data_IF_178361233029
#
_entry.id   IF_178361233029
#
_cell.length_a   1.000
_cell.length_b   1.000
_cell.length_c   1.000
_cell.angle_alpha   90.00
_cell.angle_beta   90.00
_cell.angle_gamma   90.00
#
_symmetry.space_group_name_H-M   'P 1'
#
loop_
_entity.id
_entity.type
_entity.pdbx_description
1 polymer ?
#
# COMPACT_ATOMS: atom_id res chain seq x y z
N UNK A 1 17.08 6.86 30.88
CA UNK A 1 15.26 7.24 30.47
C UNK A 1 14.85 6.62 29.10
N UNK A 2 14.04 5.44 29.31
CA UNK A 2 13.36 4.91 27.90
C UNK A 2 12.50 5.68 27.17
N UNK A 3 12.57 5.73 25.93
CA UNK A 3 11.55 6.88 25.06
C UNK A 3 10.49 6.20 24.79
N UNK A 4 9.39 7.20 24.64
CA UNK A 4 7.91 6.84 24.31
C UNK A 4 7.89 6.23 22.78
N UNK A 5 6.83 4.88 22.68
CA UNK A 5 6.84 4.66 21.02
C UNK A 5 5.57 4.44 21.49
N UNK A 6 4.42 4.65 19.70
CA UNK A 6 3.38 4.11 19.60
C UNK A 6 3.49 2.58 20.20
N UNK A 7 4.37 1.96 19.31
CA UNK A 7 4.60 0.67 19.23
C UNK A 7 5.99 0.17 18.47
N UNK A 8 6.28 -0.98 18.71
CA UNK A 8 7.38 -1.36 17.96
C UNK A 8 7.35 -3.21 17.37
N UNK A 9 7.79 -3.20 15.98
CA UNK A 9 7.71 -3.98 15.08
C UNK A 9 9.16 -5.04 15.29
N UNK A 10 9.24 -5.75 16.11
CA UNK A 10 10.32 -6.96 16.25
C UNK A 10 10.35 -7.87 15.09
N UNK A 11 11.40 -8.07 13.92
CA UNK A 11 10.89 -8.72 12.86
C UNK A 11 12.09 -9.60 12.23
N UNK A 12 12.07 -10.80 12.08
CA UNK A 12 12.86 -11.65 11.27
C UNK A 12 13.98 -10.70 11.04
N UNK A 13 13.75 -10.65 9.92
CA UNK A 13 14.00 -9.42 8.60
C UNK A 13 14.28 -8.32 8.37
N UNK A 14 14.61 -7.27 8.52
CA UNK A 14 13.86 -5.62 8.38
C UNK A 14 14.58 -5.32 7.00
N UNK A 15 14.28 -5.27 5.95
CA UNK A 15 14.29 -5.14 4.51
C UNK A 15 13.99 -3.52 4.94
N UNK A 16 15.34 -2.89 4.74
CA UNK A 16 14.94 -0.72 5.04
C UNK A 16 14.69 0.10 3.36
N UNK A 17 15.06 -1.02 2.37
CA UNK A 17 15.19 -0.82 1.09
C UNK A 17 16.44 0.43 0.48
N UNK A 18 17.07 1.22 1.79
CA UNK A 18 17.88 2.07 1.78
C UNK A 18 18.69 1.57 2.67
N UNK A 19 19.74 1.49 2.89
CA UNK A 19 20.51 1.93 1.49
C UNK A 19 20.34 0.12 0.90
N UNK A 20 20.67 0.35 -0.65
CA UNK A 20 20.48 -0.71 -1.58
C UNK A 20 20.88 -2.16 -1.07
N UNK A 21 20.39 -3.37 -1.05
CA UNK A 21 20.75 -4.98 -0.61
C UNK A 21 20.95 -5.06 1.05
N UNK A 22 20.43 -3.70 2.04
CA UNK A 22 20.55 -4.02 3.06
C UNK A 22 19.13 -5.10 3.93
N UNK A 23 19.66 -6.12 4.27
CA UNK A 23 18.73 -7.19 5.55
C UNK A 23 19.29 -6.80 6.48
N UNK A 24 18.40 -6.03 7.61
CA UNK A 24 18.81 -6.68 9.21
C UNK A 24 18.19 -7.79 9.63
N UNK A 25 18.96 -8.72 9.93
CA UNK A 25 18.42 -9.93 10.78
C UNK A 25 18.09 -9.15 12.43
N UNK A 26 16.72 -9.60 12.72
CA UNK A 26 16.51 -9.83 14.31
C UNK A 26 16.40 -8.26 14.89
N UNK A 27 15.89 -7.34 13.79
CA UNK A 27 15.94 -5.64 14.39
C UNK A 27 14.39 -5.15 14.34
N UNK A 28 14.40 -4.29 14.96
CA UNK A 28 12.98 -3.73 15.77
C UNK A 28 12.85 -2.18 14.76
N UNK A 29 11.63 -1.91 14.43
CA UNK A 29 11.11 -0.56 13.87
C UNK A 29 10.09 -0.07 15.17
N UNK A 30 11.06 0.84 15.35
CA UNK A 30 10.08 1.34 16.41
C UNK A 30 9.77 2.60 15.63
N UNK A 31 7.72 2.93 15.98
CA UNK A 31 7.44 4.23 15.73
C UNK A 31 6.89 4.73 16.47
N UNK A 32 6.73 6.17 16.17
CA UNK A 32 6.36 7.25 17.03
C UNK A 32 5.69 8.61 16.59
N UNK A 33 4.25 8.86 17.01
CA UNK A 33 3.24 9.65 16.49
C UNK A 33 3.27 9.43 14.79
N UNK A 34 3.10 8.17 14.27
CA UNK A 34 3.33 7.58 13.05
C UNK A 34 4.16 7.78 11.97
N UNK A 35 5.63 8.45 12.59
CA UNK A 35 6.67 8.08 12.00
C UNK A 35 7.93 6.76 12.62
N UNK A 36 8.37 6.19 11.49
CA UNK A 36 9.73 5.47 12.24
C UNK A 36 10.47 6.21 12.60
N UNK A 37 10.84 6.46 14.32
CA UNK A 37 11.42 7.04 15.15
C UNK A 37 13.00 6.00 15.11
N UNK A 38 13.54 4.39 14.96
CA UNK A 38 14.46 4.15 14.76
C UNK A 38 14.19 2.27 14.10
N UNK A 39 15.65 2.05 13.72
CA UNK A 39 15.37 0.72 13.07
C UNK A 39 16.79 0.67 14.05
N UNK A 40 16.77 -0.64 14.77
CA UNK A 40 17.67 -0.98 15.62
C UNK A 40 17.73 -2.18 16.13
N UNK A 41 19.01 -3.09 16.41
CA UNK A 41 18.73 -4.33 16.89
C UNK A 41 17.64 -4.82 17.79
N UNK A 42 16.83 -5.77 17.59
CA UNK A 42 15.82 -6.15 18.74
C UNK A 42 15.72 -5.55 20.45
N UNK A 43 17.63 -5.90 20.65
CA UNK A 43 17.51 -6.28 22.48
C UNK A 43 17.82 -4.58 22.62
N UNK A 44 18.48 -3.53 21.23
CA UNK A 44 18.29 -2.65 22.03
C UNK A 44 17.64 -1.41 21.98
N UNK A 45 16.48 -1.64 20.96
CA UNK A 45 14.94 -1.24 21.14
C UNK A 45 14.21 -1.86 22.50
N UNK A 46 14.48 -2.71 22.70
CA UNK A 46 13.69 -2.69 23.88
C UNK A 46 13.86 -2.40 25.17
N UNK A 47 15.47 -1.85 25.19
CA UNK A 47 16.40 -1.06 26.01
C UNK A 47 16.11 0.51 25.90
N UNK A 48 15.96 0.70 24.64
CA UNK A 48 15.61 2.18 24.25
C UNK A 48 14.15 2.94 24.25
N UNK A 49 13.01 2.00 24.23
CA UNK A 49 11.74 2.47 23.78
C UNK A 49 11.32 1.94 24.84
N UNK A 50 10.17 2.44 25.08
CA UNK A 50 8.96 1.76 26.06
C UNK A 50 7.74 2.37 25.13
N UNK A 51 7.61 1.29 24.68
CA UNK A 51 5.84 0.64 23.65
C UNK A 51 4.92 0.51 24.22
N UNK A 52 3.84 1.41 23.59
CA UNK A 52 2.35 0.80 24.43
C UNK A 52 2.22 -0.36 23.30
N UNK A 53 2.46 -0.90 22.43
CA UNK A 53 1.77 -1.76 21.81
C UNK A 53 3.83 -3.05 21.22
N UNK A 54 3.63 -4.10 21.24
CA UNK A 54 4.97 -4.93 20.80
C UNK A 54 4.22 -6.07 19.78
N UNK A 55 4.80 -5.65 18.28
CA UNK A 55 4.38 -6.64 17.24
C UNK A 55 5.24 -7.66 16.98
N UNK A 56 5.58 -9.24 17.75
CA UNK A 56 6.42 -9.85 17.56
C UNK A 56 6.22 -10.62 15.67
N UNK A 57 7.17 -10.82 15.26
CA UNK A 57 7.28 -11.16 13.64
C UNK A 57 7.86 -12.16 13.90
N UNK A 58 8.38 -13.42 14.31
CA UNK A 58 9.90 -13.52 14.46
C UNK A 58 9.95 -14.47 12.69
N UNK A 59 8.62 -14.67 12.45
CA UNK A 59 9.29 -15.20 10.88
C UNK A 59 8.91 -14.58 9.79
N UNK A 60 9.10 -13.09 9.96
CA UNK A 60 8.62 -12.45 8.51
C UNK A 60 9.35 -11.79 8.51
N UNK A 61 9.56 -11.07 7.09
CA UNK A 61 10.38 -10.03 6.48
C UNK A 61 8.90 -8.82 6.66
N UNK A 62 10.19 -7.31 7.11
CA UNK A 62 9.59 -6.30 7.15
C UNK A 62 10.10 -5.16 6.37
N UNK A 63 8.95 -4.64 5.29
CA UNK A 63 9.46 -3.77 4.84
C UNK A 63 8.73 -2.48 4.46
N UNK A 64 9.26 -1.49 3.85
CA UNK A 64 8.12 -0.74 3.49
C UNK A 64 7.04 -0.96 2.66
N UNK A 65 5.88 0.01 2.79
CA UNK A 65 4.75 -0.50 1.95
C UNK A 65 4.82 -0.08 0.21
N UNK A 66 4.50 -1.62 -0.30
CA UNK A 66 4.61 -0.71 -2.36
C UNK A 66 3.65 0.71 -2.47
N UNK A 67 4.81 1.16 -3.71
CA UNK A 67 4.33 1.55 -4.45
C UNK A 67 3.76 1.33 -5.85
N UNK A 68 2.83 1.65 -6.02
CA UNK A 68 1.97 1.31 -7.50
C UNK A 68 1.91 2.49 -8.22
N UNK A 69 3.08 2.32 -8.95
CA UNK A 69 3.13 3.77 -9.87
C UNK A 69 2.64 3.72 -11.47
N UNK A 70 2.02 2.64 -11.79
CA UNK A 70 0.74 2.62 -12.58
C UNK A 70 -0.57 1.72 -12.32
N UNK A 71 -1.66 2.59 -12.22
CA UNK A 71 -2.61 2.00 -12.09
C UNK A 71 -3.76 2.72 -12.79
N UNK A 72 -5.17 2.48 -13.20
CA UNK A 72 -6.21 2.96 -13.55
C UNK A 72 -7.55 2.24 -12.05
N UNK A 73 -7.22 2.62 -11.44
CA UNK A 73 -8.22 2.02 -10.00
C UNK A 73 -9.35 1.67 -10.67
N UNK A 74 -9.92 2.36 -10.92
CA UNK A 74 -11.73 2.44 -11.12
C UNK A 74 -12.14 0.97 -11.92
N UNK A 75 -10.74 0.80 -13.18
CA UNK A 75 -11.12 -0.15 -13.86
C UNK A 75 -11.33 -1.27 -13.38
N UNK A 76 -10.89 -1.91 -11.90
CA UNK A 76 -11.13 -2.94 -11.10
C UNK A 76 -12.24 -3.61 -11.10
N UNK A 77 -13.34 -2.79 -11.41
CA UNK A 77 -14.74 -3.40 -11.50
C UNK A 77 -15.08 -3.77 -13.08
N UNK A 78 -13.92 -3.92 -14.38
CA UNK A 78 -14.11 -4.29 -15.64
C UNK A 78 -13.13 -5.54 -15.79
N UNK A 79 -12.84 -5.88 -14.07
CA UNK A 79 -12.01 -6.96 -14.52
C UNK A 79 -12.74 -8.58 -15.31
N UNK A 80 -11.74 -9.15 -15.91
CA UNK A 80 -12.81 -10.30 -16.66
C UNK A 80 -13.78 -10.01 -17.82
N UNK A 81 -13.99 -8.48 -18.14
CA UNK A 81 -14.60 -7.78 -19.11
C UNK A 81 -14.57 -8.57 -20.54
N UNK A 82 -13.30 -9.18 -20.98
CA UNK A 82 -12.90 -9.49 -21.92
C UNK A 82 -10.93 -9.76 -22.09
N UNK A 83 -10.93 -10.67 -21.97
CA UNK A 83 -9.21 -11.28 -21.66
C UNK A 83 -8.63 -11.40 -23.26
N UNK A 84 -7.33 -11.83 -22.99
CA UNK A 84 -6.58 -12.39 -23.98
C UNK A 84 -6.83 -11.54 -25.58
N UNK A 85 -7.05 -10.07 -25.75
CA UNK A 85 -7.18 -9.45 -27.16
C UNK A 85 -5.86 -8.85 -27.58
N UNK A 86 -5.34 -8.64 -28.45
CA UNK A 86 -4.47 -7.67 -28.97
C UNK A 86 -5.11 -6.23 -28.22
N UNK A 87 -3.92 -5.39 -27.62
CA UNK A 87 -4.57 -4.14 -26.56
C UNK A 87 -5.27 -3.08 -27.96
N UNK A 88 -5.04 -3.24 -28.79
CA UNK A 88 -6.47 -2.65 -29.52
C UNK A 88 -7.91 -2.79 -29.92
N UNK A 89 -7.75 -4.09 -30.36
CA UNK A 89 -8.79 -4.65 -30.15
C UNK A 89 -9.20 -5.10 -28.55
N UNK A 90 -9.15 -4.88 -27.90
CA UNK A 90 -9.16 -4.89 -26.46
C UNK A 90 -10.07 -3.63 -25.95
N UNK A 91 -9.44 -2.31 -26.51
CA UNK A 91 -9.85 -0.87 -26.15
C UNK A 91 -11.13 -0.68 -26.77
N UNK A 92 -10.56 -0.89 -28.50
CA UNK A 92 -11.73 -0.15 -29.18
C UNK A 92 -13.37 -0.85 -28.97
N UNK A 93 -13.15 -2.34 -28.67
CA UNK A 93 -14.30 -3.09 -28.83
C UNK A 93 -14.86 -3.53 -27.48
N UNK A 94 -13.97 -3.56 -26.65
CA UNK A 94 -15.01 -3.50 -25.14
C UNK A 94 -14.16 -2.17 -23.97
N UNK A 95 -13.37 -1.95 -24.04
CA UNK A 95 -13.29 -0.83 -22.53
C UNK A 95 -13.60 0.01 -23.00
N UNK A 96 -13.03 0.78 -24.32
CA UNK A 96 -13.82 2.55 -24.77
C UNK A 96 -15.47 2.57 -24.63
N UNK A 97 -16.47 0.97 -25.05
CA UNK A 97 -17.64 1.53 -25.11
C UNK A 97 -17.90 1.11 -23.50
N UNK A 98 -17.64 0.16 -22.57
CA UNK A 98 -17.71 0.05 -21.59
C UNK A 98 -17.76 1.19 -20.68
N UNK A 99 -16.67 2.28 -20.97
CA UNK A 99 -16.30 3.31 -20.56
C UNK A 99 -17.18 4.51 -20.80
N UNK A 100 -17.73 4.81 -22.36
CA UNK A 100 -18.53 5.30 -22.35
C UNK A 100 -20.02 5.08 -21.76
N UNK A 101 -20.66 3.63 -21.96
CA UNK A 101 -21.31 3.88 -20.91
C UNK A 101 -21.48 3.82 -19.38
N UNK A 102 -20.53 3.54 -18.70
CA UNK A 102 -20.43 3.18 -17.41
C UNK A 102 -19.48 3.92 -16.48
N UNK A 103 -18.39 4.34 -17.18
CA UNK A 103 -17.81 5.63 -16.04
C UNK A 103 -18.57 6.84 -15.28
N UNK A 104 -18.64 6.96 -14.47
CA UNK A 104 -18.79 8.42 -13.73
C UNK A 104 -18.87 8.78 -12.72
N UNK A 105 -18.65 9.60 -12.18
CA UNK A 105 -18.52 9.59 -10.19
C UNK A 105 -18.32 8.31 -9.73
N UNK A 106 -19.98 8.13 -9.74
CA UNK A 106 -20.29 7.11 -8.76
C UNK A 106 -19.54 5.49 -9.08
N UNK A 107 -19.18 5.34 -10.43
CA UNK A 107 -18.33 4.02 -10.78
C UNK A 107 -17.04 4.59 -10.48
N UNK A 108 -16.47 5.54 -10.50
CA UNK A 108 -15.06 5.86 -9.82
C UNK A 108 -14.51 5.80 -8.59
N UNK A 109 -15.72 6.22 -7.40
CA UNK A 109 -15.72 6.18 -6.43
C UNK A 109 -15.79 4.30 -5.60
N UNK A 110 -16.40 3.87 -6.69
CA UNK A 110 -16.53 2.48 -5.85
C UNK A 110 -15.51 1.79 -6.78
N UNK A 111 -15.34 1.84 -7.86
CA UNK A 111 -14.14 1.10 -8.30
C UNK A 111 -12.53 1.88 -7.60
N UNK A 112 -12.64 2.79 -7.00
CA UNK A 112 -11.39 3.33 -6.55
C UNK A 112 -11.47 2.77 -5.39
N UNK A 113 -12.46 2.15 -4.63
CA UNK A 113 -12.78 1.84 -3.17
C UNK A 113 -12.36 0.38 -3.33
N UNK A 114 -12.89 -0.35 -4.02
CA UNK A 114 -12.79 -1.87 -4.29
C UNK A 114 -11.06 -2.00 -4.89
N UNK A 115 -10.28 -1.12 -5.21
CA UNK A 115 -9.00 -1.00 -5.82
C UNK A 115 -8.34 -0.87 -4.53
N UNK A 116 -8.66 0.46 -3.46
CA UNK A 116 -7.82 0.00 -2.39
C UNK A 116 -8.21 -0.55 -1.19
N UNK A 117 -9.09 -1.13 -1.08
CA UNK A 117 -8.99 -2.40 -0.02
C UNK A 117 -8.23 -3.62 -0.50
N UNK A 118 -7.71 -3.81 -1.93
CA UNK A 118 -6.89 -4.96 -2.48
C UNK A 118 -5.81 -4.64 -2.61
N UNK A 119 -5.73 -3.42 -3.03
CA UNK A 119 -4.05 -2.83 -2.60
C UNK A 119 -3.74 -2.87 -1.27
N UNK A 120 -4.24 -2.22 -0.01
CA UNK A 120 -3.94 -2.17 1.52
C UNK A 120 -3.34 -3.98 1.70
N UNK A 121 -4.63 -4.78 1.44
CA UNK A 121 -4.52 -5.84 1.42
C UNK A 121 -3.16 -6.60 0.72
N UNK A 122 -2.84 -6.29 -0.37
CA UNK A 122 -1.44 -6.26 -0.45
C UNK A 122 -0.13 -5.72 -0.44
N UNK A 123 -0.27 -4.66 0.66
CA UNK A 123 0.35 -4.30 0.90
C UNK A 123 0.69 -2.71 0.60
N UNK A 124 0.29 -2.22 -0.54
CA UNK A 124 0.71 -0.86 -0.83
C UNK A 124 -0.01 0.01 -0.56
N UNK A 125 0.55 1.26 -0.01
CA UNK A 125 0.35 2.45 0.35
C UNK A 125 0.82 3.68 -0.30
N UNK A 126 0.81 3.51 -1.49
CA UNK A 126 0.96 4.27 -2.46
C UNK A 126 0.50 4.17 -3.43
N UNK A 127 -0.43 4.97 -4.28
CA UNK A 127 -0.17 4.65 -5.85
C UNK A 127 -0.70 5.82 -6.18
N UNK A 128 -0.37 5.62 -8.49
CA UNK A 128 -0.16 6.56 -9.01
C UNK A 128 -0.96 6.34 -10.22
N UNK A 129 -2.41 7.09 -10.42
CA UNK A 129 -3.56 6.90 -10.64
C UNK A 129 -3.83 7.91 -12.05
N UNK A 130 -4.28 7.17 -13.03
CA UNK A 130 -4.30 7.96 -14.41
C UNK A 130 -5.40 7.30 -15.13
N UNK A 131 -6.83 8.26 -14.60
CA UNK A 131 -7.60 7.67 -15.12
C UNK A 131 -9.03 9.41 -15.07
N UNK A 132 -10.15 8.88 -15.17
CA UNK A 132 -11.37 10.13 -15.26
C UNK A 132 -11.82 10.34 -13.70
N UNK A 133 -12.08 11.62 -13.15
CA UNK A 133 -12.78 11.94 -12.21
C UNK A 133 -11.37 11.77 -11.18
N UNK A 134 -10.06 12.47 -11.49
CA UNK A 134 -8.92 11.94 -10.65
C UNK A 134 -9.11 12.78 -9.13
N UNK A 135 -10.14 13.92 -9.22
CA UNK A 135 -10.79 14.58 -7.90
C UNK A 135 -11.52 13.12 -6.95
N UNK A 136 -12.33 12.21 -7.50
CA UNK A 136 -13.13 11.21 -7.07
C UNK A 136 -12.14 10.07 -6.74
N UNK A 137 -11.41 9.79 -7.32
CA UNK A 137 -10.36 8.67 -7.17
C UNK A 137 -9.36 9.60 -5.85
N UNK A 138 -8.76 10.45 -5.89
CA UNK A 138 -8.22 11.36 -4.73
C UNK A 138 -8.97 11.09 -3.26
N UNK A 139 -10.33 11.65 -2.99
CA UNK A 139 -11.00 11.64 -2.33
C UNK A 139 -11.45 9.81 -1.39
N UNK A 140 -11.54 9.18 -2.53
CA UNK A 140 -12.03 7.67 -2.20
C UNK A 140 -10.51 7.15 -1.86
N UNK A 141 -9.13 7.37 -2.13
CA UNK A 141 -7.78 7.41 -1.82
C UNK A 141 -7.50 7.53 0.03
N UNK A 142 -8.10 9.00 0.11
CA UNK A 142 -7.62 9.75 1.37
C UNK A 142 -8.29 8.84 2.34
N UNK A 143 -9.62 8.32 2.30
CA UNK A 143 -10.98 7.91 2.64
C UNK A 143 -10.28 6.47 3.06
N UNK A 144 -9.52 5.94 2.22
CA UNK A 144 -9.16 4.47 2.68
C UNK A 144 -7.58 4.40 3.17
N UNK A 145 -7.16 6.12 3.54
CA UNK A 145 -5.64 6.02 4.29
C UNK A 145 -4.46 5.33 3.14
N UNK A 146 -4.87 5.66 1.80
CA UNK A 146 -3.79 5.80 0.90
C UNK A 146 -3.06 7.20 0.06
#
# INVERSE_FOLDING_TARGET
MSEPADFVIDARWVIPVEPAGSVLEHHSVAVRNGEIAAILPAVEARQRFRAGEIVPLENHALLPGFVNAHTHAAMTLFRGLADDLPLMDWLQHHIWPAEAKWVGEEFVRAGTELAAAEMIKGGTTCFNDMYFFADVTARAAETAGL
#
